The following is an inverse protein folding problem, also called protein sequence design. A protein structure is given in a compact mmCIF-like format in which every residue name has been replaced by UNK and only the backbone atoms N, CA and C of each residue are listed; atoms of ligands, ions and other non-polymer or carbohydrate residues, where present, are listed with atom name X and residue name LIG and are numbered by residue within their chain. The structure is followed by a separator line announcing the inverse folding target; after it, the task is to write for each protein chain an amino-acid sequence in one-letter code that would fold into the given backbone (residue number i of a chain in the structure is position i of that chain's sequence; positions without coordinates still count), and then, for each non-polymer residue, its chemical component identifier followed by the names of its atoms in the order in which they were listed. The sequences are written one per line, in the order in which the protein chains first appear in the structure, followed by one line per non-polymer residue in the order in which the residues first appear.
data_IF_210845162179
#
_entry.id   IF_210845162179
#
_cell.length_a   1.000
_cell.length_b   1.000
_cell.length_c   1.000
_cell.angle_alpha   90.00
_cell.angle_beta   90.00
_cell.angle_gamma   90.00
#
_symmetry.space_group_name_H-M   'P 1'
#
loop_
_entity.id
_entity.type
_entity.pdbx_description
1 polymer ?
#
# COMPACT_ATOMS: atom_id res chain seq x y z
N UNK A 1 2.12 14.28 28.13
CA UNK A 1 2.58 15.21 26.67
C UNK A 1 0.67 14.66 25.98
N UNK A 2 -0.04 15.47 26.16
CA UNK A 2 -1.55 15.34 25.45
C UNK A 2 -1.04 16.09 23.55
N UNK A 3 -0.95 15.25 23.03
CA UNK A 3 -1.14 15.66 20.83
C UNK A 3 -2.75 16.23 21.18
N UNK A 4 -2.53 17.29 21.10
CA UNK A 4 -3.26 18.34 20.55
C UNK A 4 -4.23 17.94 19.34
N UNK A 5 -4.71 17.37 18.95
CA UNK A 5 -5.77 17.34 18.08
C UNK A 5 -5.78 18.36 17.11
N UNK A 6 -5.37 18.33 15.96
CA UNK A 6 -6.26 19.86 15.82
C UNK A 6 -7.45 19.78 15.10
N UNK A 7 -8.01 21.16 15.36
CA UNK A 7 -9.03 21.27 15.02
C UNK A 7 -9.12 21.61 13.33
N UNK A 8 -9.88 21.03 13.06
CA UNK A 8 -10.14 20.78 11.63
C UNK A 8 -9.23 19.55 10.56
N UNK A 9 -8.56 18.65 11.46
CA UNK A 9 -8.23 17.30 10.57
C UNK A 9 -9.93 16.61 10.63
N UNK A 10 -10.24 16.00 9.51
CA UNK A 10 -11.49 15.28 9.32
C UNK A 10 -11.20 14.05 9.83
N UNK A 11 -12.24 13.90 10.98
CA UNK A 11 -12.45 12.14 11.68
C UNK A 11 -12.33 11.10 10.91
N UNK A 12 -11.57 10.20 11.45
CA UNK A 12 -11.24 8.97 10.42
C UNK A 12 -12.10 8.28 9.51
N UNK A 13 -13.76 8.17 9.97
CA UNK A 13 -14.61 8.08 10.03
C UNK A 13 -15.42 8.86 8.49
N UNK A 14 -15.35 9.64 8.66
CA UNK A 14 -15.25 11.16 7.27
C UNK A 14 -14.31 10.66 6.25
N UNK A 15 -13.19 10.49 6.57
CA UNK A 15 -12.20 10.31 5.51
C UNK A 15 -12.47 8.46 4.72
N UNK A 16 -12.95 7.42 5.76
CA UNK A 16 -13.18 6.68 5.42
C UNK A 16 -14.75 6.45 4.80
N UNK A 17 -15.38 7.22 5.20
CA UNK A 17 -16.71 7.68 3.96
C UNK A 17 -16.24 8.36 2.79
N UNK A 18 -15.69 9.40 3.03
CA UNK A 18 -15.30 10.26 1.46
C UNK A 18 -14.56 9.44 0.85
N UNK A 19 -13.71 8.24 1.16
CA UNK A 19 -12.72 7.61 0.50
C UNK A 19 -13.07 6.21 -0.05
N UNK A 20 -14.16 5.96 0.37
CA UNK A 20 -15.48 4.69 0.15
C UNK A 20 -16.43 5.30 -0.94
N UNK A 21 -16.73 6.33 -0.93
CA UNK A 21 -17.49 6.29 -1.99
C UNK A 21 -17.03 6.74 -3.11
N UNK A 22 -15.47 6.89 -3.38
CA UNK A 22 -15.11 6.54 -4.55
C UNK A 22 -14.39 5.57 -4.79
N UNK A 23 -14.40 4.19 -3.85
CA UNK A 23 -13.63 3.02 -3.93
C UNK A 23 -14.44 2.05 -3.18
N UNK A 24 -15.53 2.41 -3.32
CA UNK A 24 -16.84 0.80 -2.87
C UNK A 24 -16.10 -0.34 -2.28
N UNK A 25 -15.44 -1.03 -2.64
CA UNK A 25 -14.25 -2.19 -1.85
C UNK A 25 -13.75 -1.89 -1.11
N UNK A 26 -13.19 -0.50 -0.45
CA UNK A 26 -12.79 -0.35 0.41
C UNK A 26 -13.68 -0.46 1.76
N UNK A 27 -15.05 -0.46 1.72
CA UNK A 27 -15.78 -0.42 2.81
C UNK A 27 -15.79 -2.33 3.49
N UNK A 28 -16.25 -2.57 2.54
CA UNK A 28 -16.25 -3.82 2.43
C UNK A 28 -14.80 -4.68 3.07
N UNK A 29 -13.82 -4.07 2.78
CA UNK A 29 -12.66 -4.84 3.23
C UNK A 29 -12.11 -3.99 4.64
N UNK A 30 -12.70 -3.14 4.93
CA UNK A 30 -12.13 -1.94 6.09
C UNK A 30 -11.18 -2.77 7.26
N UNK A 31 -11.95 -3.40 8.25
CA UNK A 31 -11.50 -4.08 9.08
C UNK A 31 -10.68 -4.92 8.76
N UNK A 32 -10.88 -5.99 7.87
CA UNK A 32 -9.62 -6.81 7.51
C UNK A 32 -7.87 -5.50 7.35
N UNK A 33 -8.13 -4.74 6.83
CA UNK A 33 -7.07 -3.74 6.34
C UNK A 33 -6.84 -2.91 7.51
N UNK A 34 -7.90 -2.38 8.52
CA UNK A 34 -6.87 -1.89 9.39
C UNK A 34 -6.47 -2.70 10.62
N UNK A 35 -6.96 -4.27 10.94
CA UNK A 35 -6.64 -5.11 11.50
C UNK A 35 -4.95 -5.60 11.14
N UNK A 36 -5.21 -6.08 9.83
CA UNK A 36 -3.59 -5.60 9.41
C UNK A 36 -2.59 -5.16 8.95
N UNK A 37 -2.61 -3.53 9.02
CA UNK A 37 -1.62 -2.70 9.06
C UNK A 37 -1.54 -2.12 10.74
N UNK A 38 -2.28 -2.36 11.76
CA UNK A 38 -2.14 -2.05 12.84
C UNK A 38 -1.57 -3.08 13.49
N UNK A 39 -1.98 -4.24 12.97
CA UNK A 39 -0.73 -5.53 13.31
C UNK A 39 1.01 -5.35 13.07
N UNK A 40 0.70 -4.90 11.69
CA UNK A 40 2.09 -4.60 11.37
C UNK A 40 3.12 -3.31 12.04
N UNK A 41 2.64 -2.07 11.51
CA UNK A 41 2.67 -1.18 12.59
C UNK A 41 3.10 -0.97 13.78
N UNK A 42 2.01 -1.77 14.48
CA UNK A 42 1.82 -1.65 16.03
C UNK A 42 1.40 -0.27 16.47
N UNK A 43 0.42 0.26 15.60
CA UNK A 43 -0.24 1.58 15.84
C UNK A 43 -1.64 1.98 15.17
N UNK A 44 -2.33 2.83 15.70
CA UNK A 44 -3.39 2.82 15.48
C UNK A 44 -3.26 3.72 14.00
N UNK A 45 -4.11 4.32 13.25
CA UNK A 45 -4.72 4.56 11.70
C UNK A 45 -5.07 5.98 12.51
N UNK A 46 -4.71 7.60 11.66
CA UNK A 46 -4.66 8.79 11.62
C UNK A 46 -5.44 8.85 10.25
N UNK A 47 -4.61 8.47 9.07
CA UNK A 47 -5.88 8.86 7.99
C UNK A 47 -5.63 8.12 7.12
N UNK A 48 -7.18 7.77 6.03
CA UNK A 48 -6.96 7.59 4.65
C UNK A 48 -7.44 8.57 3.89
N UNK A 49 -6.46 8.50 2.70
CA UNK A 49 -7.22 9.31 1.21
C UNK A 49 -6.99 8.12 -0.06
N UNK A 50 -7.63 8.57 -1.26
CA UNK A 50 -7.82 7.60 -2.24
C UNK A 50 -6.30 8.66 -3.00
N UNK A 51 -5.47 7.26 -3.31
CA UNK A 51 -3.96 7.59 -3.88
C UNK A 51 -4.29 7.52 -5.91
N UNK A 52 -5.07 6.66 -5.70
CA UNK A 52 -5.36 6.12 -7.48
C UNK A 52 -6.78 5.94 -7.42
N UNK A 53 -6.77 5.17 -9.14
CA UNK A 53 -8.53 4.33 -8.67
C UNK A 53 -8.23 3.61 -8.16
N UNK A 54 -7.29 2.95 -7.65
CA UNK A 54 -7.53 1.14 -7.05
C UNK A 54 -6.65 1.41 -5.51
N UNK A 55 -6.33 2.27 -5.56
CA UNK A 55 -4.57 2.30 -4.46
C UNK A 55 -5.27 3.43 -3.66
N UNK A 56 -5.55 3.21 -2.28
CA UNK A 56 -5.30 4.33 -0.91
C UNK A 56 -3.98 4.77 -0.26
N UNK A 57 -3.98 5.31 0.22
CA UNK A 57 -3.32 5.77 1.03
C UNK A 57 -3.59 5.50 2.44
N UNK A 58 -3.09 5.00 3.14
CA UNK A 58 -2.99 5.23 4.84
C UNK A 58 -2.23 5.20 5.51
N UNK A 59 -2.14 6.56 6.55
CA UNK A 59 -1.35 6.91 7.70
C UNK A 59 -1.44 6.42 8.85
N UNK A 60 -0.37 6.48 9.83
CA UNK A 60 -0.92 5.60 11.56
C UNK A 60 0.12 7.03 12.21
N UNK A 61 -0.68 7.05 13.54
CA UNK A 61 -0.08 7.86 13.96
C UNK A 61 1.24 7.67 14.63
N UNK A 62 1.88 6.54 14.75
CA UNK A 62 3.30 6.55 14.43
C UNK A 62 4.38 7.61 13.42
N UNK A 63 4.04 8.19 12.34
CA UNK A 63 3.86 8.61 10.87
C UNK A 63 4.52 7.43 9.85
N UNK A 64 3.93 5.89 10.37
CA UNK A 64 4.26 5.22 9.40
C UNK A 64 3.29 4.95 8.21
N UNK A 65 3.11 4.98 6.68
CA UNK A 65 2.42 5.05 5.57
C UNK A 65 2.45 4.06 4.99
N UNK A 66 1.42 3.51 4.22
CA UNK A 66 0.99 2.18 3.46
C UNK A 66 0.36 2.81 2.50
N UNK A 67 0.03 1.69 1.28
CA UNK A 67 -0.49 1.81 0.20
C UNK A 67 -0.99 0.16 0.63
N UNK A 68 -2.73 0.46 -0.09
CA UNK A 68 -3.59 -0.78 0.07
C UNK A 68 -4.05 -0.74 -0.98
N UNK A 69 -3.78 -1.74 -2.24
CA UNK A 69 -4.08 -1.26 -3.85
C UNK A 69 -5.06 -2.50 -3.94
N UNK A 70 -6.50 -2.72 -4.29
CA UNK A 70 -7.39 -3.36 -5.07
C UNK A 70 -7.52 -4.36 -6.08
N UNK A 71 -7.71 -5.17 -6.16
CA UNK A 71 -7.58 -5.97 -7.39
C UNK A 71 -9.08 -6.10 -8.31
N UNK A 72 -8.80 -6.57 -9.29
CA UNK A 72 -10.06 -6.54 -9.95
C UNK A 72 -10.28 -7.85 -11.37
N UNK A 73 -10.81 -8.28 -11.79
CA UNK A 73 -10.81 -9.89 -12.72
C UNK A 73 -10.06 -8.88 -13.76
N UNK A 74 -9.87 -7.93 -14.14
CA UNK A 74 -8.74 -7.70 -15.53
C UNK A 74 -7.36 -7.20 -15.05
N UNK A 75 -7.34 -7.15 -13.57
CA UNK A 75 -5.98 -6.91 -13.21
C UNK A 75 -5.33 -7.24 -11.86
N UNK A 76 -5.55 -8.88 -11.57
CA UNK A 76 -5.04 -9.28 -10.46
C UNK A 76 -4.09 -9.63 -9.56
N UNK A 77 -3.65 -9.34 -8.60
CA UNK A 77 -2.52 -8.94 -7.15
C UNK A 77 -2.26 -10.60 -7.12
N UNK A 78 -2.52 -11.86 -7.92
CA UNK A 78 -1.57 -12.81 -7.19
C UNK A 78 -0.19 -12.68 -7.82
N UNK A 79 0.03 -12.18 -9.00
CA UNK A 79 1.55 -12.23 -9.48
C UNK A 79 1.89 -11.14 -9.50
N UNK A 80 1.60 -9.87 -8.83
CA UNK A 80 2.39 -8.85 -8.28
C UNK A 80 2.73 -9.23 -6.67
N UNK A 81 2.20 -9.92 -6.13
CA UNK A 81 2.34 -10.10 -4.70
C UNK A 81 3.62 -11.20 -4.80
N UNK A 82 2.92 -12.29 -5.71
CA UNK A 82 4.26 -13.32 -6.36
C UNK A 82 5.42 -12.74 -6.68
N UNK A 83 5.60 -11.58 -7.14
CA UNK A 83 6.81 -11.23 -7.46
C UNK A 83 7.30 -10.33 -6.63
N UNK A 84 6.69 -9.62 -5.67
CA UNK A 84 7.25 -8.70 -4.37
C UNK A 84 7.85 -9.82 -4.17
N UNK A 85 7.12 -10.48 -3.08
CA UNK A 85 8.06 -11.37 -2.21
C UNK A 85 9.11 -12.23 -2.79
N UNK A 86 9.10 -12.55 -3.83
CA UNK A 86 10.21 -13.24 -5.14
C UNK A 86 11.50 -12.06 -4.81
N UNK A 87 11.42 -10.98 -4.97
CA UNK A 87 12.50 -9.87 -5.25
C UNK A 87 12.85 -9.20 -3.74
N UNK A 88 11.92 -9.53 -2.65
CA UNK A 88 12.19 -9.58 -1.45
C UNK A 88 12.83 -10.31 -1.20
N UNK A 89 12.74 -11.70 -1.19
CA UNK A 89 13.88 -12.70 -0.94
C UNK A 89 15.01 -12.69 -1.56
N UNK A 90 15.01 -12.39 -2.93
CA UNK A 90 16.29 -12.16 -3.79
C UNK A 90 17.10 -10.97 -2.73
N UNK A 91 16.84 -9.91 -2.02
CA UNK A 91 16.95 -8.91 -1.33
C UNK A 91 17.00 -7.48 -1.87
N UNK A 92 16.27 -7.28 -3.11
CA UNK A 92 15.80 -6.00 -3.92
C UNK A 92 15.12 -5.39 -2.98
N UNK A 93 15.92 -4.21 -3.44
CA UNK A 93 15.11 -2.94 -2.61
C UNK A 93 13.44 -2.69 -2.91
N UNK A 94 12.68 -3.88 -2.71
CA UNK A 94 11.07 -3.48 -3.23
C UNK A 94 10.28 -3.33 -1.74
N UNK A 95 9.16 -2.68 -1.74
CA UNK A 95 8.36 -2.73 -0.51
C UNK A 95 7.71 -4.18 -0.19
N UNK A 96 7.65 -3.87 1.24
CA UNK A 96 7.08 -5.59 1.74
C UNK A 96 6.00 -5.34 1.48
N UNK A 97 5.02 -6.39 1.29
CA UNK A 97 4.35 -7.13 1.59
C UNK A 97 3.45 -7.28 2.65
N UNK A 98 2.65 -6.21 3.49
CA UNK A 98 2.19 -6.96 4.53
C UNK A 98 1.18 -8.30 5.04
N UNK A 99 1.64 -9.20 5.35
CA UNK A 99 1.16 -10.73 5.75
C UNK A 99 -0.79 -9.78 6.00
N UNK A 100 -0.95 -10.81 5.20
CA UNK A 100 -2.68 -10.98 5.19
C UNK A 100 -3.30 -12.29 5.49
N UNK A 101 -4.05 -12.28 6.32
CA UNK A 101 -4.64 -13.95 6.72
C UNK A 101 -5.30 -15.13 4.76
N UNK A 102 -5.01 -14.11 4.05
CA UNK A 102 -5.53 -14.87 2.79
C UNK A 102 -4.20 -15.74 2.34
N UNK A 103 -4.45 -16.72 2.81
CA UNK A 103 -3.16 -17.49 2.90
C UNK A 103 -3.86 -18.48 1.10
N UNK A 104 -4.62 -18.97 0.92
CA UNK A 104 -4.82 -18.93 -0.47
C UNK A 104 -6.40 -18.76 -1.51
N UNK A 105 -6.01 -18.85 -2.98
CA UNK A 105 -6.35 -17.82 -3.47
C UNK A 105 -6.43 -16.28 -4.13
N UNK A 106 -6.56 -15.60 -5.09
CA UNK A 106 -6.46 -14.63 -5.34
C UNK A 106 -6.70 -13.48 -4.14
N UNK A 107 -5.53 -12.72 -3.85
CA UNK A 107 -6.19 -11.35 -3.23
C UNK A 107 -7.04 -10.58 -3.53
N UNK A 108 -8.08 -9.75 -3.28
CA UNK A 108 -8.61 -8.98 -3.23
C UNK A 108 -8.16 -7.15 -3.27
N UNK A 109 -7.22 -7.36 -2.45
CA UNK A 109 -6.07 -6.37 -1.79
C UNK A 109 -5.28 -7.08 -1.43
N UNK A 110 -3.87 -6.13 -1.38
CA UNK A 110 -2.64 -6.22 -0.62
C UNK A 110 -2.26 -4.48 -0.58
N UNK A 111 -1.29 -4.86 0.90
CA UNK A 111 -0.51 -3.61 1.67
C UNK A 111 0.40 -3.55 1.61
N UNK A 112 1.36 -2.39 1.34
CA UNK A 112 2.40 -2.55 1.62
C UNK A 112 2.70 -1.44 1.81
N UNK A 113 4.29 -0.91 2.54
CA UNK A 113 4.76 0.08 3.05
C UNK A 113 4.88 1.31 1.88
N UNK A 114 4.34 2.56 2.49
CA UNK A 114 4.11 3.36 1.57
C UNK A 114 5.96 4.09 0.94
N UNK A 115 6.15 4.35 -0.07
CA UNK A 115 7.15 4.48 -0.60
C UNK A 115 7.75 5.87 -0.95
N UNK A 116 6.60 6.52 -0.23
CA UNK A 116 7.07 8.28 -1.21
C UNK A 116 6.43 7.87 -2.48
N UNK A 117 6.26 9.98 -2.82
CA UNK A 117 6.35 10.02 -4.16
C UNK A 117 7.63 9.45 -5.53
N UNK A 118 8.32 8.70 -4.70
CA UNK A 118 9.27 8.20 -5.34
C UNK A 118 9.20 7.81 -6.90
N UNK A 119 9.49 8.51 -7.97
CA UNK A 119 9.62 7.95 -9.45
C UNK A 119 11.00 7.42 -9.47
N UNK A 120 10.75 6.33 -10.71
CA UNK A 120 11.77 5.16 -10.95
C UNK A 120 12.99 6.60 -10.99
N UNK A 121 12.94 7.24 -12.00
CA UNK A 121 14.02 8.30 -12.53
C UNK A 121 15.13 8.81 -11.00
N UNK A 122 14.04 9.04 -9.55
CA UNK A 122 15.03 9.27 -8.57
C UNK A 122 15.61 8.47 -7.94
N UNK A 123 15.23 6.98 -8.16
CA UNK A 123 15.58 5.95 -7.25
C UNK A 123 16.87 5.42 -8.19
N UNK A 124 16.83 5.35 -9.88
CA UNK A 124 17.87 5.09 -10.83
C UNK A 124 18.79 6.05 -10.11
N UNK A 125 18.94 7.50 -10.25
CA UNK A 125 20.01 8.44 -9.91
C UNK A 125 20.62 8.05 -8.32
N UNK A 126 20.59 7.26 -7.95
CA UNK A 126 20.96 7.05 -6.35
C UNK A 126 21.64 5.48 -6.49
N UNK A 127 21.17 4.84 -8.00
CA UNK A 127 21.77 2.99 -7.92
C UNK A 127 23.23 3.45 -9.14
N UNK A 128 24.52 3.68 -8.92
CA UNK A 128 25.36 3.87 -10.11
C UNK A 128 25.92 2.56 -10.38
N UNK A 129 25.71 1.48 -9.99
CA UNK A 129 25.84 -0.15 -10.06
C UNK A 129 25.00 -1.56 -10.14
N UNK A 130 23.86 -1.29 -10.84
CA UNK A 130 23.42 -2.39 -11.60
C UNK A 130 21.89 -2.64 -12.25
N UNK A 131 22.41 -2.23 -13.30
CA UNK A 131 21.12 -2.58 -14.54
C UNK A 131 20.52 -3.80 -14.47
N UNK A 132 20.86 -4.35 -13.73
CA UNK A 132 20.34 -6.63 -13.85
C UNK A 132 19.16 -6.89 -13.01
N UNK A 133 18.81 -5.33 -11.97
CA UNK A 133 17.58 -5.50 -11.36
C UNK A 133 16.57 -4.70 -12.09
N UNK A 134 16.68 -4.25 -13.26
CA UNK A 134 15.61 -3.97 -14.49
C UNK A 134 14.28 -4.76 -14.51
N UNK A 135 14.63 -5.88 -14.96
CA UNK A 135 13.48 -6.65 -14.93
C UNK A 135 12.43 -6.80 -14.16
N UNK A 136 12.41 -6.79 -12.50
CA UNK A 136 11.95 -6.64 -11.37
C UNK A 136 10.82 -5.72 -11.38
N UNK A 137 11.58 -4.65 -12.12
CA UNK A 137 10.82 -2.69 -12.02
C UNK A 137 10.12 -2.03 -13.29
N UNK A 138 10.03 -3.31 -14.41
CA UNK A 138 9.41 -3.42 -15.35
C UNK A 138 8.16 -3.96 -15.11
N UNK A 139 7.81 -4.96 -14.09
CA UNK A 139 6.55 -5.72 -13.50
C UNK A 139 5.84 -4.19 -12.73
N UNK A 140 6.24 -4.20 -11.93
CA UNK A 140 5.38 -2.81 -10.91
C UNK A 140 4.84 -2.07 -12.27
N UNK A 141 5.59 -1.29 -12.69
CA UNK A 141 4.83 0.02 -13.31
C UNK A 141 3.77 -0.57 -14.51
N UNK A 142 3.96 -1.82 -14.77
CA UNK A 142 3.01 -2.65 -16.04
C UNK A 142 1.90 -2.82 -14.81
N UNK A 143 1.67 -3.02 -14.19
CA UNK A 143 0.07 -3.02 -13.02
C UNK A 143 -0.43 -1.61 -12.50
N UNK A 144 0.30 -0.24 -13.18
CA UNK A 144 -0.70 0.85 -13.19
C UNK A 144 -1.07 1.17 -14.35
N UNK A 145 -0.95 0.80 -15.48
CA UNK A 145 -1.58 1.42 -16.72
C UNK A 145 -3.11 0.49 -16.85
#
# INVERSE_FOLDING_TARGET
MTLSRREGDPDLEECLAATSAQLPQLRSNWDAISAAIQAYANASISSIRLASKRVIHVETVSGLSFAVKFGNPSAPLAREVSTLRFLKGAKCPVPAVIPTNVTNGEPEWIATEWGGNRTLDAFLDQCPDSQADLAGLQLATAVGQ
#
